data_IF_125349795015
#
_entry.id   IF_125349795015
#
_cell.length_a   1.000
_cell.length_b   1.000
_cell.length_c   1.000
_cell.angle_alpha   90.00
_cell.angle_beta   90.00
_cell.angle_gamma   90.00
#
_symmetry.space_group_name_H-M   'P 1'
#
loop_
_entity.id
_entity.type
_entity.pdbx_description
1 polymer ?
#
# COMPACT_ATOMS: atom_id res chain seq x y z
N UNK A 1 23.55 2.22 3.67
CA UNK A 1 22.17 2.11 3.74
C UNK A 1 21.19 0.87 4.06
N UNK A 2 20.61 0.80 4.70
CA UNK A 2 19.61 -0.42 5.75
C UNK A 2 19.06 -1.32 4.14
N UNK A 3 19.21 -2.71 4.95
CA UNK A 3 18.55 -3.79 4.49
C UNK A 3 17.13 -3.89 4.45
N UNK A 4 16.67 -3.93 3.59
CA UNK A 4 14.81 -4.39 3.83
C UNK A 4 14.37 -4.90 5.16
N UNK A 5 15.03 -5.55 5.81
CA UNK A 5 14.82 -6.18 7.20
C UNK A 5 15.03 -5.34 8.03
N UNK A 6 16.37 -4.08 8.06
CA UNK A 6 16.76 -3.44 9.12
C UNK A 6 15.91 -2.15 8.96
N UNK A 7 15.34 -1.58 7.79
CA UNK A 7 14.37 -0.64 7.91
C UNK A 7 12.75 -1.01 8.58
N UNK A 8 12.25 -2.29 8.44
CA UNK A 8 11.20 -2.79 9.15
C UNK A 8 11.82 -2.47 10.70
N UNK A 9 12.38 -3.21 10.95
CA UNK A 9 13.53 -2.71 12.25
C UNK A 9 13.44 -1.95 12.87
N UNK A 10 14.12 -0.94 12.27
CA UNK A 10 14.09 0.72 12.54
C UNK A 10 12.58 1.14 12.78
N UNK A 11 11.55 1.14 11.85
CA UNK A 11 10.42 2.11 12.13
C UNK A 11 9.61 1.23 13.42
N UNK A 12 9.96 -0.33 13.56
CA UNK A 12 9.39 -0.74 14.99
C UNK A 12 9.95 -0.44 16.44
N UNK A 13 11.43 -0.25 15.90
CA UNK A 13 12.32 0.62 17.55
C UNK A 13 11.80 1.74 17.73
N UNK A 14 11.78 2.81 16.45
CA UNK A 14 10.98 3.90 17.31
C UNK A 14 10.34 4.29 17.46
N UNK A 15 8.98 3.34 17.95
CA UNK A 15 8.00 3.53 18.48
C UNK A 15 7.66 2.36 19.83
N UNK A 16 9.38 2.32 20.63
CA UNK A 16 9.75 1.12 21.09
C UNK A 16 9.67 0.15 21.33
N UNK A 17 8.58 -0.86 19.79
CA UNK A 17 9.03 -1.70 20.08
C UNK A 17 10.05 -3.13 20.90
N UNK A 18 9.90 -3.77 21.75
CA UNK A 18 10.51 -4.97 21.78
C UNK A 18 11.39 -5.55 21.19
N UNK A 19 12.64 -6.31 21.39
CA UNK A 19 13.00 -7.43 20.63
C UNK A 19 12.33 -8.83 20.20
N UNK A 20 11.45 -8.98 21.10
CA UNK A 20 10.48 -9.84 20.84
C UNK A 20 9.15 -10.12 20.17
N UNK A 21 8.90 -8.54 19.96
CA UNK A 21 7.55 -8.40 18.82
C UNK A 21 8.67 -7.81 17.55
N UNK A 22 9.64 -7.64 17.40
CA UNK A 22 9.95 -7.13 16.13
C UNK A 22 10.66 -8.55 15.74
N UNK A 23 11.15 -9.44 16.40
CA UNK A 23 11.69 -11.03 15.90
C UNK A 23 10.19 -11.89 15.19
N UNK A 24 8.94 -11.15 16.17
CA UNK A 24 7.66 -11.78 15.53
C UNK A 24 6.63 -10.86 13.95
N UNK A 25 7.02 -9.68 14.19
CA UNK A 25 6.01 -9.20 13.28
C UNK A 25 7.20 -8.82 12.18
N UNK A 26 8.49 -8.61 11.61
CA UNK A 26 8.99 -8.85 10.91
C UNK A 26 9.12 -9.53 9.84
N UNK A 27 8.94 -10.71 10.11
CA UNK A 27 9.35 -12.10 8.99
C UNK A 27 7.67 -11.53 8.58
N UNK A 28 6.62 -12.08 9.25
CA UNK A 28 5.23 -11.93 9.01
C UNK A 28 4.31 -10.70 7.91
N UNK A 29 5.17 -9.59 8.59
CA UNK A 29 5.24 -8.09 6.85
C UNK A 29 5.82 -8.65 5.82
N UNK A 30 7.14 -8.98 6.47
CA UNK A 30 7.95 -9.70 4.87
C UNK A 30 6.64 -10.40 4.12
N UNK A 31 6.72 -11.56 4.32
CA UNK A 31 5.77 -12.64 3.47
C UNK A 31 4.42 -11.92 3.27
N UNK A 32 3.98 -11.09 3.91
CA UNK A 32 2.36 -10.83 3.44
C UNK A 32 2.75 -9.79 2.49
N UNK A 33 3.69 -9.36 2.11
CA UNK A 33 3.97 -8.07 0.97
C UNK A 33 4.64 -9.01 0.04
N UNK A 34 5.57 -10.18 0.43
CA UNK A 34 5.89 -10.82 -0.82
C UNK A 34 7.54 -10.70 -0.90
N UNK A 35 8.19 -10.07 -0.10
CA UNK A 35 9.33 -9.87 -0.09
C UNK A 35 10.50 -10.54 1.10
N UNK A 36 9.77 -12.01 1.50
CA UNK A 36 10.26 -12.73 2.94
C UNK A 36 11.60 -13.57 2.30
N UNK A 37 11.96 -13.52 0.87
CA UNK A 37 13.59 -13.67 0.63
C UNK A 37 14.20 -13.01 0.13
N UNK A 38 14.21 -11.51 0.17
CA UNK A 38 14.64 -10.23 -0.28
C UNK A 38 14.47 -9.54 1.10
N UNK A 39 14.77 -9.96 2.35
CA UNK A 39 15.07 -9.16 3.61
C UNK A 39 16.19 -8.52 3.97
N UNK A 40 17.35 -9.59 3.34
CA UNK A 40 18.55 -8.70 3.26
C UNK A 40 18.80 -7.77 2.11
N UNK A 41 18.24 -7.63 1.32
CA UNK A 41 18.76 -6.91 0.18
C UNK A 41 18.26 -5.48 0.58
N UNK A 42 19.49 -4.63 -0.26
CA UNK A 42 19.25 -3.02 -0.12
C UNK A 42 18.30 -2.74 -0.68
N UNK A 43 17.77 -1.67 -0.58
CA UNK A 43 16.77 -0.31 -2.08
C UNK A 43 17.15 -0.96 -3.23
N UNK A 44 18.83 -0.25 -3.61
CA UNK A 44 19.38 -0.30 -4.92
C UNK A 44 19.23 -2.03 -5.68
N UNK A 45 18.99 -2.84 -4.57
CA UNK A 45 18.99 -4.23 -5.17
C UNK A 45 17.41 -5.11 -5.61
N UNK A 46 16.62 -4.13 -5.39
CA UNK A 46 15.20 -4.02 -6.07
C UNK A 46 14.13 -3.27 -6.98
N UNK A 47 13.63 -3.87 -7.51
CA UNK A 47 12.78 -3.45 -8.80
C UNK A 47 11.59 -2.48 -8.22
N UNK A 48 11.54 -1.41 -8.91
CA UNK A 48 10.24 0.10 -8.54
C UNK A 48 9.00 -0.62 -7.56
N UNK A 49 8.27 -1.88 -8.11
CA UNK A 49 7.81 -2.63 -7.17
C UNK A 49 7.86 -3.23 -6.22
N UNK A 50 8.87 -3.76 -6.04
CA UNK A 50 9.41 -4.08 -4.84
C UNK A 50 9.71 -3.41 -3.80
N UNK A 51 10.48 -2.16 -4.08
CA UNK A 51 10.65 -0.53 -3.79
C UNK A 51 9.31 -0.51 -3.13
N UNK A 52 8.35 -0.33 -3.76
CA UNK A 52 6.80 0.31 -3.23
C UNK A 52 6.45 -0.74 -2.25
N UNK A 53 7.20 -2.19 -2.28
CA UNK A 53 6.27 -3.34 -1.49
C UNK A 53 7.07 -2.98 0.20
N UNK A 54 8.73 -2.20 -0.30
CA UNK A 54 9.34 -1.94 1.06
C UNK A 54 8.54 -0.56 1.82
N UNK A 55 7.87 0.27 1.28
CA UNK A 55 7.27 1.43 1.61
C UNK A 55 5.92 0.84 2.26
N UNK A 56 5.01 0.04 1.75
CA UNK A 56 3.67 -0.16 2.63
C UNK A 56 4.05 -1.25 3.57
N UNK A 57 5.07 -1.91 3.31
CA UNK A 57 5.80 -2.73 4.78
C UNK A 57 6.60 -2.12 5.71
N UNK A 58 7.06 -1.32 5.79
CA UNK A 58 7.38 0.28 6.69
C UNK A 58 5.78 0.64 6.87
N UNK A 59 5.17 1.17 6.25
CA UNK A 59 3.64 1.86 7.14
C UNK A 59 2.69 0.77 7.28
N UNK A 60 2.75 -0.89 7.63
CA UNK A 60 2.17 -1.73 7.99
C UNK A 60 2.97 -2.34 9.35
N UNK A 61 4.22 -2.22 9.44
CA UNK A 61 4.72 -2.89 10.47
C UNK A 61 4.16 -2.43 11.74
N UNK A 62 4.27 -1.50 12.03
CA UNK A 62 3.31 -1.12 13.78
C UNK A 62 1.98 -1.41 13.64
N UNK A 63 1.36 -1.93 12.98
CA UNK A 63 -0.31 -2.29 12.84
C UNK A 63 -1.12 -1.00 13.10
N UNK A 64 -0.67 0.20 11.90
CA UNK A 64 -1.46 0.73 11.87
C UNK A 64 -3.16 0.59 11.84
N UNK A 65 -4.06 1.26 12.23
CA UNK A 65 -5.64 1.24 11.85
C UNK A 65 -5.79 2.02 10.61
N UNK A 66 -5.15 2.81 9.79
CA UNK A 66 -5.58 2.90 8.98
C UNK A 66 -4.07 3.71 8.20
N UNK A 67 -3.86 3.28 6.91
CA UNK A 67 -3.11 3.64 5.34
C UNK A 67 -3.68 3.97 4.99
N UNK A 68 -2.67 5.76 4.37
CA UNK A 68 -2.90 6.25 3.59
C UNK A 68 -1.72 5.82 2.52
N UNK A 69 -2.45 5.93 1.46
CA UNK A 69 -1.55 5.88 -0.30
C UNK A 69 -1.75 6.76 -0.96
N UNK A 70 -0.31 7.44 -1.24
CA UNK A 70 -0.62 8.81 -2.40
C UNK A 70 0.56 8.06 -3.53
N UNK A 71 -0.76 8.17 -4.48
CA UNK A 71 -0.09 7.53 -6.10
C UNK A 71 0.73 5.80 -6.03
N UNK A 72 0.38 4.95 -5.01
CA UNK A 72 0.75 3.92 -5.06
C UNK A 72 1.30 3.38 -6.08
N UNK A 73 0.89 3.48 -7.28
CA UNK A 73 1.06 2.89 -8.37
C UNK A 73 1.98 3.52 -9.29
N UNK A 74 2.01 4.74 -9.02
CA UNK A 74 2.99 5.85 -9.98
C UNK A 74 4.83 5.21 -10.36
N UNK A 75 4.40 5.27 -12.08
CA UNK A 75 5.63 5.01 -12.04
C UNK A 75 5.80 2.80 -12.38
N UNK A 76 4.92 2.37 -12.52
CA UNK A 76 4.86 1.18 -12.45
C UNK A 76 4.17 0.42 -13.58
N UNK A 77 4.56 -0.08 -14.21
CA UNK A 77 3.55 -0.97 -15.38
C UNK A 77 2.67 -1.26 -14.75
N UNK A 78 1.20 -1.74 -15.48
CA UNK A 78 0.01 -1.95 -15.35
C UNK A 78 -0.11 -3.45 -14.42
N UNK A 79 0.62 -4.52 -15.11
CA UNK A 79 1.07 -5.66 -13.93
C UNK A 79 0.99 -5.41 -12.65
N UNK A 80 2.43 -4.69 -12.67
CA UNK A 80 3.20 -4.56 -11.02
C UNK A 80 2.00 -3.71 -10.72
N UNK A 81 1.25 -2.64 -11.08
CA UNK A 81 0.15 -1.95 -10.83
C UNK A 81 -0.86 -2.32 -9.87
N UNK A 82 -1.53 -3.23 -10.69
CA UNK A 82 -2.40 -4.31 -10.23
C UNK A 82 -1.89 -4.80 -9.18
N UNK A 83 -0.05 -5.60 -9.04
CA UNK A 83 -0.14 -6.24 -7.88
C UNK A 83 -0.24 -5.52 -6.30
N UNK A 84 0.53 -4.40 -6.80
CA UNK A 84 0.27 -3.11 -5.71
C UNK A 84 -1.19 -3.12 -5.01
N UNK A 85 -2.41 -2.80 -5.81
CA UNK A 85 -3.57 -2.60 -5.47
C UNK A 85 -4.26 -3.56 -4.73
N UNK A 86 -4.03 -5.15 -5.36
CA UNK A 86 -4.37 -6.07 -5.03
C UNK A 86 -3.73 -6.54 -3.37
N UNK A 87 -2.54 -6.32 -2.98
CA UNK A 87 -1.30 -6.14 -1.55
C UNK A 87 -2.45 -5.24 -0.81
N UNK A 88 -2.76 -3.94 -1.17
CA UNK A 88 -3.36 -2.72 -0.61
C UNK A 88 -5.01 -3.27 -0.44
N UNK A 89 -6.07 -4.21 -0.90
CA UNK A 89 -6.57 -4.95 -0.82
C UNK A 89 -6.75 -5.94 0.45
N UNK A 90 -5.83 -6.44 0.15
CA UNK A 90 -5.36 -7.66 1.02
C UNK A 90 -5.55 -6.85 3.07
N UNK A 91 -4.43 -5.99 2.69
CA UNK A 91 -4.27 -5.35 3.92
C UNK A 91 -5.29 -5.09 4.45
N UNK A 92 -6.96 -4.38 3.50
CA UNK A 92 -8.18 -4.04 4.42
C UNK A 92 -8.58 -4.99 4.43
N UNK A 93 -8.95 -6.16 3.55
CA UNK A 93 -9.38 -7.51 4.03
C UNK A 93 -9.14 -8.19 5.39
N UNK A 94 -7.41 -7.68 5.79
CA UNK A 94 -6.90 -8.05 7.35
C UNK A 94 -7.27 -7.07 8.37
N UNK A 95 -8.51 -6.10 8.34
CA UNK A 95 -9.01 -5.45 9.06
C UNK A 95 -8.52 -3.76 8.90
N UNK A 96 -7.47 -3.69 7.99
CA UNK A 96 -6.75 -2.60 8.26
C UNK A 96 -7.33 -1.46 7.55
N UNK A 97 -8.07 -0.14 7.68
CA UNK A 97 -8.55 0.80 7.06
C UNK A 97 -6.84 1.25 5.80
N UNK A 98 -7.60 1.12 4.42
CA UNK A 98 -7.14 2.20 3.62
C UNK A 98 -7.27 3.11 2.38
N UNK A 99 -6.74 4.31 2.77
CA UNK A 99 -7.01 5.11 1.85
C UNK A 99 -6.10 5.32 0.76
N UNK A 100 -6.32 4.96 -0.48
CA UNK A 100 -5.39 5.88 -1.94
C UNK A 100 -5.94 6.78 -2.54
N UNK A 101 -4.68 7.38 -2.69
CA UNK A 101 -5.04 8.27 -3.53
C UNK A 101 -4.80 8.27 -4.89
N UNK A 102 -5.10 8.41 -6.19
CA UNK A 102 -4.57 8.37 -7.31
C UNK A 102 -5.51 9.00 -8.47
N UNK A 103 -4.94 8.78 -9.67
CA UNK A 103 -5.79 9.81 -11.26
C UNK A 103 -5.90 8.14 -11.81
N UNK A 104 -5.73 6.90 -11.41
CA UNK A 104 -5.80 5.90 -12.23
C UNK A 104 -6.84 5.84 -12.27
N UNK A 105 -7.73 5.95 -13.29
CA UNK A 105 -9.32 5.47 -13.37
C UNK A 105 -9.70 3.98 -13.53
N UNK A 106 -8.63 3.45 -14.52
CA UNK A 106 -9.04 2.44 -14.53
C UNK A 106 -8.70 1.57 -13.36
N UNK A 107 -7.52 1.53 -12.42
CA UNK A 107 -7.48 0.89 -11.54
C UNK A 107 -8.84 1.24 -10.24
N UNK A 108 -9.36 2.36 -10.25
CA UNK A 108 -10.46 2.54 -9.48
C UNK A 108 -11.87 1.48 -9.82
N UNK A 109 -11.66 1.85 -10.90
CA UNK A 109 -13.12 1.18 -11.51
C UNK A 109 -12.95 -0.66 -11.42
N UNK A 110 -12.10 -1.13 -11.56
CA UNK A 110 -11.26 -2.23 -11.42
C UNK A 110 -11.61 -3.11 -9.87
N UNK A 111 -11.45 -2.03 -9.23
CA UNK A 111 -11.27 -2.32 -7.48
C UNK A 111 -12.89 -2.54 -6.80
N UNK A 112 -13.46 -1.62 -7.69
CA UNK A 112 -15.18 -1.13 -7.68
C UNK A 112 -15.07 -0.99 -5.88
N UNK A 113 -14.42 -0.19 -5.18
CA UNK A 113 -15.04 0.36 -3.82
C UNK A 113 -15.12 1.81 -3.85
N UNK A 114 -15.15 2.66 -2.51
CA UNK A 114 -15.95 3.58 -2.51
C UNK A 114 -14.43 5.10 -2.54
N UNK A 115 -15.45 5.76 -3.98
CA UNK A 115 -14.44 6.56 -4.40
C UNK A 115 -15.31 7.55 -3.79
N UNK A 116 -14.53 8.07 -3.15
CA UNK A 116 -14.10 10.23 -3.07
C UNK A 116 -13.93 11.04 -4.21
N UNK A 117 -14.34 12.18 -4.97
CA UNK A 117 -14.10 12.51 -5.70
C UNK A 117 -13.69 14.11 -5.51
N UNK A 118 -12.86 14.71 -5.34
CA UNK A 118 -12.35 16.04 -4.82
C UNK A 118 -11.88 16.79 -6.27
N UNK A 119 -12.20 17.99 -6.41
CA UNK A 119 -12.05 19.07 -7.50
C UNK A 119 -12.16 20.35 -6.95
N UNK A 120 -11.13 21.13 -7.55
CA UNK A 120 -10.56 22.57 -6.54
C UNK A 120 -10.75 22.47 -4.90
N UNK A 121 -10.34 21.36 -4.13
CA UNK A 121 -10.58 21.51 -2.75
C UNK A 121 -11.86 21.33 -2.19
N UNK A 122 -13.01 20.15 -3.07
CA UNK A 122 -14.22 20.70 -2.70
C UNK A 122 -14.68 18.94 -3.11
N UNK A 123 -15.34 18.08 -2.33
CA UNK A 123 -15.69 16.54 -2.32
C UNK A 123 -16.84 17.06 -3.70
N UNK A 124 -16.46 16.56 -4.85
CA UNK A 124 -17.89 16.48 -5.70
C UNK A 124 -18.89 15.35 -5.79
N UNK A 125 -18.24 14.54 -5.81
CA UNK A 125 -19.00 13.03 -5.44
C UNK A 125 -18.57 12.07 -4.24
N UNK A 126 -19.25 11.00 -4.12
CA UNK A 126 -18.82 10.01 -2.93
C UNK A 126 -19.85 8.90 -3.29
N UNK A 127 -19.05 7.88 -3.62
CA UNK A 127 -20.05 7.03 -4.56
C UNK A 127 -18.99 5.60 -4.37
N UNK A 128 -20.24 4.34 -4.10
CA UNK A 128 -19.75 2.75 -3.87
C UNK A 128 -19.67 2.51 -5.22
N UNK A 129 -18.50 1.63 -5.89
CA UNK A 129 -18.67 0.75 -7.20
C UNK A 129 -18.04 1.41 -8.02
N UNK A 130 -16.65 2.09 -7.93
CA UNK A 130 -15.91 2.60 -9.24
C UNK A 130 -16.45 4.13 -9.43
N UNK A 131 -15.57 4.72 -10.14
CA UNK A 131 -15.23 6.26 -10.65
C UNK A 131 -16.37 7.04 -11.47
N UNK A 132 -17.20 5.94 -12.34
CA UNK A 132 -18.23 6.53 -12.75
C UNK A 132 -19.12 5.34 -13.47
N UNK A 133 -20.42 5.02 -12.17
CA UNK A 133 -21.31 4.71 -13.31
C UNK A 133 -22.30 5.91 -13.76
N UNK A 134 -21.81 7.10 -14.62
CA UNK A 134 -22.85 7.99 -15.03
C UNK A 134 -21.44 8.33 -16.51
N UNK A 135 -21.43 7.22 -17.01
CA UNK A 135 -21.92 8.04 -18.39
C UNK A 135 -23.10 8.15 -18.88
N UNK A 136 -23.95 8.89 -18.58
CA UNK A 136 -25.13 9.76 -18.93
C UNK A 136 -24.61 10.12 -20.35
N UNK A 137 -24.68 8.87 -21.62
CA UNK A 137 -25.01 9.11 -23.06
C UNK A 137 -25.91 10.37 -23.30
N UNK A 138 -25.31 11.67 -24.02
CA UNK A 138 -25.77 12.79 -24.26
C UNK A 138 -26.27 11.80 -26.12
#
# INVERSE_FOLDING_TARGET
KKTVRENLTFAMRAVGASPREIRKRVPYVLELVGLDQKGDRKPNQLSGGEQQRVAIARALVNNPQMIIADEPTGNLDPMRSLEIMMLLERINELGTTVLVVTHAKELVNRFSKRVVAIENGRIISDETGGYYNNETTI
#
